data_IF_019412825851
#
_entry.id   IF_019412825851
#
_cell.length_a   1.000
_cell.length_b   1.000
_cell.length_c   1.000
_cell.angle_alpha   90.00
_cell.angle_beta   90.00
_cell.angle_gamma   90.00
#
_symmetry.space_group_name_H-M   'P 1'
#
loop_
_entity.id
_entity.type
_entity.pdbx_description
1 polymer ?
#
# COMPACT_ATOMS: atom_id res chain seq x y z
N UNK A 1 -1.55 16.67 2.03
CA UNK A 1 -0.47 15.45 2.64
C UNK A 1 -1.41 14.68 3.23
N UNK A 2 -0.89 13.64 3.65
CA UNK A 2 -1.75 12.24 4.12
C UNK A 2 -2.32 12.06 5.09
N UNK A 3 -2.71 13.45 6.32
CA UNK A 3 -3.18 13.43 6.89
C UNK A 3 -2.91 12.91 8.49
N UNK A 4 -1.59 12.42 8.30
CA UNK A 4 -1.29 10.87 9.16
C UNK A 4 -0.73 12.10 10.56
N UNK A 5 -0.95 11.52 11.47
CA UNK A 5 -0.50 12.26 12.50
C UNK A 5 1.06 12.04 12.98
N UNK A 6 1.96 13.09 13.13
CA UNK A 6 3.02 12.86 13.11
C UNK A 6 3.57 12.84 14.91
N UNK A 7 3.94 11.90 15.18
CA UNK A 7 4.24 11.90 17.06
C UNK A 7 5.14 13.36 17.69
N UNK A 8 5.33 13.47 18.17
CA UNK A 8 6.22 14.72 18.70
C UNK A 8 7.38 14.17 18.90
N UNK A 9 8.46 15.08 17.62
CA UNK A 9 9.96 13.98 18.13
C UNK A 9 10.97 15.00 18.32
N UNK A 10 11.92 15.23 18.68
CA UNK A 10 13.00 16.07 18.83
C UNK A 10 13.83 16.65 17.54
N UNK A 11 13.56 15.98 16.77
CA UNK A 11 13.46 16.35 15.40
C UNK A 11 12.16 17.91 14.96
N UNK A 12 11.02 17.37 14.91
CA UNK A 12 9.99 18.39 15.20
C UNK A 12 9.88 19.83 16.07
N UNK A 13 10.76 19.60 17.03
CA UNK A 13 10.84 21.02 18.21
C UNK A 13 12.52 21.98 17.26
N UNK A 14 13.19 21.13 16.51
CA UNK A 14 14.68 21.66 16.18
C UNK A 14 14.26 22.42 14.49
N UNK A 15 13.06 22.27 13.86
CA UNK A 15 12.48 23.11 13.11
C UNK A 15 12.06 24.57 12.83
N UNK A 16 12.78 25.41 12.40
CA UNK A 16 12.72 26.89 12.82
C UNK A 16 11.49 27.11 12.01
N UNK A 17 10.89 28.71 12.84
CA UNK A 17 9.55 29.18 12.36
C UNK A 17 9.24 28.86 10.42
N UNK A 18 10.30 29.47 10.35
CA UNK A 18 10.45 29.46 8.31
C UNK A 18 9.94 28.24 7.91
N UNK A 19 10.77 27.52 8.11
CA UNK A 19 10.11 25.81 7.82
C UNK A 19 9.18 25.16 8.02
N UNK A 20 8.53 25.40 9.05
CA UNK A 20 6.92 25.32 9.51
C UNK A 20 6.02 25.87 8.69
N UNK A 21 6.42 26.99 8.18
CA UNK A 21 5.35 28.02 7.15
C UNK A 21 5.74 27.79 5.89
N UNK A 22 6.59 27.39 5.34
CA UNK A 22 6.97 26.42 4.10
C UNK A 22 6.05 25.20 4.01
N UNK A 23 6.57 24.29 4.89
CA UNK A 23 5.53 23.17 4.84
C UNK A 23 4.10 23.14 5.02
N UNK A 24 3.08 23.89 5.75
CA UNK A 24 1.74 24.46 5.77
C UNK A 24 1.47 24.79 4.60
N UNK A 25 2.56 25.71 3.74
CA UNK A 25 2.19 26.84 2.70
C UNK A 25 2.03 25.72 1.52
N UNK A 26 2.86 24.26 1.35
CA UNK A 26 2.95 23.54 0.38
C UNK A 26 2.17 22.31 0.81
N UNK A 27 1.54 21.69 1.81
CA UNK A 27 0.29 21.26 2.24
C UNK A 27 -1.03 21.94 1.80
N UNK A 28 -1.25 23.42 2.03
CA UNK A 28 -2.51 23.99 1.43
C UNK A 28 -2.14 24.05 0.34
N UNK A 29 -1.29 24.62 -0.79
CA UNK A 29 -1.21 23.81 -1.96
C UNK A 29 -1.01 22.41 -2.52
N UNK A 30 -1.01 21.43 -2.03
CA UNK A 30 -0.88 20.25 -2.42
C UNK A 30 -2.16 19.37 -2.41
N UNK A 31 -3.47 20.18 -1.14
CA UNK A 31 -5.10 19.88 -1.28
C UNK A 31 -5.46 20.45 -2.65
N UNK A 32 -4.94 21.30 -2.84
CA UNK A 32 -5.87 21.53 -4.33
C UNK A 32 -5.58 20.59 -5.59
N UNK A 33 -4.53 19.86 -5.26
CA UNK A 33 -4.08 18.89 -6.24
C UNK A 33 -4.56 17.38 -5.74
N UNK A 34 -5.10 17.01 -4.33
CA UNK A 34 -5.06 15.95 -3.64
C UNK A 34 -5.95 14.84 -4.38
N UNK A 35 -6.80 15.40 -5.53
CA UNK A 35 -7.36 14.50 -5.95
C UNK A 35 -6.84 13.39 -7.74
N UNK A 36 -5.49 14.21 -7.27
CA UNK A 36 -4.87 13.72 -8.98
C UNK A 36 -4.16 12.29 -8.38
N UNK A 37 -4.81 11.60 -9.27
CA UNK A 37 -3.96 9.91 -9.57
C UNK A 37 -2.45 10.54 -9.94
N UNK A 38 -1.99 9.18 -9.54
CA UNK A 38 -0.17 9.03 -10.68
C UNK A 38 -1.02 8.22 -12.32
N UNK A 39 -0.10 8.49 -13.29
CA UNK A 39 -0.27 8.00 -14.01
C UNK A 39 -0.33 5.78 -14.21
N UNK A 40 0.57 5.68 -13.47
CA UNK A 40 0.35 4.12 -13.11
C UNK A 40 -1.02 3.76 -12.86
N UNK A 41 -1.07 4.23 -11.56
CA UNK A 41 -2.74 3.75 -11.08
C UNK A 41 -3.98 4.26 -11.87
N UNK A 42 -3.97 5.36 -12.75
CA UNK A 42 -4.99 5.67 -13.72
C UNK A 42 -5.17 4.54 -14.89
N UNK A 43 -3.71 4.16 -15.08
CA UNK A 43 -3.84 3.27 -16.32
C UNK A 43 -4.07 1.70 -15.87
N UNK A 44 -3.88 1.43 -14.38
CA UNK A 44 -4.19 0.26 -13.50
C UNK A 44 -5.87 0.34 -13.37
N UNK A 45 -6.63 1.38 -13.24
CA UNK A 45 -8.23 1.68 -13.31
C UNK A 45 -8.72 1.68 -14.30
N UNK A 46 -8.27 2.50 -15.59
CA UNK A 46 -8.59 1.68 -16.90
C UNK A 46 -8.99 0.75 -16.99
N UNK A 47 -7.70 -0.03 -16.85
CA UNK A 47 -7.95 -1.69 -17.15
C UNK A 47 -8.92 -2.62 -16.64
N UNK A 48 -9.29 -1.82 -15.30
CA UNK A 48 -10.19 -2.76 -14.19
C UNK A 48 -11.29 -2.82 -14.81
N UNK A 49 -11.91 -1.28 -15.54
CA UNK A 49 -12.84 -0.73 -15.67
C UNK A 49 -13.12 -1.16 -17.12
N UNK A 50 -12.13 -1.67 -18.07
CA UNK A 50 -12.33 -2.11 -19.61
C UNK A 50 -12.98 -4.03 -18.89
N UNK A 51 -12.27 -4.44 -18.42
CA UNK A 51 -11.40 -5.80 -17.77
C UNK A 51 -13.25 -6.25 -17.48
N UNK A 52 -13.74 -5.36 -16.51
CA UNK A 52 -15.34 -5.55 -15.86
C UNK A 52 -16.34 -5.02 -16.38
N UNK A 53 -16.54 -4.59 -17.48
CA UNK A 53 -17.16 -3.42 -18.09
C UNK A 53 -18.74 -4.64 -19.27
N UNK A 54 -18.33 -5.66 -19.08
CA UNK A 54 -19.43 -6.77 -19.66
C UNK A 54 -20.28 -6.99 -18.17
N UNK A 55 -19.79 -6.77 -17.02
CA UNK A 55 -20.06 -7.18 -15.91
C UNK A 55 -21.10 -5.54 -14.99
N UNK A 56 -21.83 -6.02 -13.89
CA UNK A 56 -22.87 -5.15 -13.62
C UNK A 56 -22.24 -5.54 -12.14
N UNK A 57 -21.21 -4.98 -11.87
CA UNK A 57 -20.32 -4.47 -10.58
C UNK A 57 -19.81 -3.23 -10.16
N UNK A 58 -19.53 -2.91 -8.97
CA UNK A 58 -19.10 -2.03 -8.57
C UNK A 58 -17.61 -1.84 -8.60
N UNK A 59 -16.92 -1.12 -9.66
CA UNK A 59 -15.27 -1.50 -9.79
C UNK A 59 -14.59 -0.28 -9.19
N UNK A 60 -13.62 -1.61 -8.05
CA UNK A 60 -13.31 -0.66 -6.57
C UNK A 60 -11.89 0.29 -7.17
N UNK A 61 -12.14 1.48 -6.68
CA UNK A 61 -11.21 2.44 -6.91
C UNK A 61 -9.68 1.96 -6.14
N UNK A 62 -8.75 2.16 -6.48
CA UNK A 62 -7.51 2.38 -5.72
C UNK A 62 -7.44 3.37 -4.90
N UNK A 63 -6.96 3.36 -4.10
CA UNK A 63 -6.40 4.38 -2.53
C UNK A 63 -5.50 5.37 -2.87
N UNK A 64 -6.46 7.09 -2.63
CA UNK A 64 -5.44 7.93 -3.17
C UNK A 64 -4.52 8.34 -2.24
N UNK A 65 -4.77 8.40 -1.10
CA UNK A 65 -4.03 8.99 0.25
C UNK A 65 -2.99 7.52 0.84
N UNK A 66 -1.66 6.91 -0.46
CA UNK A 66 -1.22 6.34 0.41
C UNK A 66 0.26 7.18 0.68
N UNK A 67 1.51 6.79 1.43
CA UNK A 67 2.82 6.73 1.72
C UNK A 67 3.44 6.42 0.78
N UNK A 68 3.99 7.50 -0.18
CA UNK A 68 4.89 6.73 -1.26
C UNK A 68 6.24 6.95 -0.47
N UNK A 69 6.81 5.85 -0.36
CA UNK A 69 8.51 4.98 -0.09
C UNK A 69 9.39 5.59 -1.35
N UNK A 70 9.77 6.69 -1.94
CA UNK A 70 10.32 6.93 -2.54
C UNK A 70 12.01 6.32 -2.48
N UNK A 71 12.43 6.55 -1.11
CA UNK A 71 13.70 6.46 -0.87
C UNK A 71 14.01 5.16 -0.08
N UNK A 72 15.29 4.76 -0.56
CA UNK A 72 15.69 3.32 -0.05
C UNK A 72 16.09 3.40 1.29
N UNK A 73 14.94 2.44 1.80
CA UNK A 73 15.19 2.27 3.52
C UNK A 73 14.44 2.51 4.13
N UNK A 74 13.15 3.65 3.49
CA UNK A 74 11.87 3.64 4.23
C UNK A 74 10.96 2.52 4.80
N UNK A 75 10.54 2.09 3.94
CA UNK A 75 9.69 0.45 4.20
C UNK A 75 10.42 0.00 5.36
N UNK A 76 11.50 -0.07 5.77
CA UNK A 76 12.32 -0.84 6.65
C UNK A 76 12.34 0.40 8.47
N UNK A 77 12.71 1.33 8.08
CA UNK A 77 12.16 2.18 9.49
C UNK A 77 10.71 2.18 9.74
N UNK A 78 9.76 2.07 8.87
CA UNK A 78 8.30 2.31 9.07
C UNK A 78 8.08 0.42 9.59
N UNK A 79 8.77 0.05 9.37
CA UNK A 79 8.43 -1.77 9.82
C UNK A 79 8.49 -1.89 11.39
N UNK A 80 9.27 -1.00 11.93
CA UNK A 80 9.54 -1.47 13.18
C UNK A 80 8.82 0.19 14.48
N UNK A 81 8.10 0.50 15.26
CA UNK A 81 8.19 1.48 16.25
C UNK A 81 9.17 2.39 16.13
N UNK A 82 8.46 3.60 16.47
CA UNK A 82 9.73 4.88 16.88
C UNK A 82 11.13 4.71 17.65
N UNK A 83 10.69 4.15 18.71
CA UNK A 83 11.06 3.64 20.10
C UNK A 83 11.49 2.86 20.82
N UNK A 84 10.91 1.36 19.58
CA UNK A 84 11.44 -0.02 19.83
C UNK A 84 12.01 -0.56 19.04
N UNK A 85 12.49 -1.86 19.33
CA UNK A 85 12.84 -2.38 18.55
C UNK A 85 12.13 -3.86 18.47
N UNK A 86 10.60 -3.98 18.96
CA UNK A 86 9.86 -5.22 18.72
C UNK A 86 8.55 -4.64 17.70
N UNK A 87 7.90 -5.03 17.07
CA UNK A 87 6.47 -5.12 16.73
C UNK A 87 5.63 -6.50 17.02
N UNK A 88 4.78 -6.65 17.30
CA UNK A 88 3.98 -7.61 17.30
C UNK A 88 1.95 -7.54 16.90
N UNK A 89 2.26 -8.04 15.54
CA UNK A 89 0.64 -7.67 15.75
C UNK A 89 0.15 -9.11 14.76
N UNK A 90 -1.15 -9.38 14.70
CA UNK A 90 -2.16 -10.52 14.73
C UNK A 90 -1.22 -11.57 13.24
N UNK A 91 -1.45 -10.77 12.24
CA UNK A 91 -0.15 -11.41 11.31
C UNK A 91 0.95 -11.41 10.94
N UNK A 92 2.08 -10.94 11.70
CA UNK A 92 3.28 -10.42 11.73
C UNK A 92 4.43 -9.99 12.94
N UNK A 93 4.77 -10.95 13.20
CA UNK A 93 6.43 -10.29 14.42
C UNK A 93 7.66 -9.60 13.28
N UNK A 94 7.73 -8.42 14.00
CA UNK A 94 9.16 -7.96 13.61
C UNK A 94 9.77 -7.43 14.76
N UNK A 95 11.15 -8.03 14.32
CA UNK A 95 12.69 -7.47 15.28
C UNK A 95 13.74 -7.06 15.08
N UNK A 96 14.49 -5.66 15.70
CA UNK A 96 15.53 -5.11 15.35
C UNK A 96 16.21 -6.36 15.68
N UNK A 97 17.51 -6.75 14.80
CA UNK A 97 18.61 -7.66 15.46
C UNK A 97 19.70 -7.09 14.97
N UNK A 98 21.22 -7.25 15.50
CA UNK A 98 22.46 -7.11 15.29
C UNK A 98 22.42 -6.85 13.50
N UNK A 99 22.11 -7.98 12.81
CA UNK A 99 22.08 -8.20 11.54
C UNK A 99 21.43 -7.10 10.63
N UNK A 100 19.82 -7.12 11.09
CA UNK A 100 19.38 -6.36 10.39
C UNK A 100 17.70 -5.88 10.75
N UNK A 101 16.41 -6.21 10.45
CA UNK A 101 15.16 -6.86 10.86
C UNK A 101 15.02 -8.03 10.47
N UNK A 102 14.65 -8.96 11.76
CA UNK A 102 14.09 -10.14 11.48
C UNK A 102 12.16 -9.87 11.23
N UNK A 103 11.94 -10.69 10.48
CA UNK A 103 9.78 -11.08 9.95
C UNK A 103 9.30 -11.67 10.11
N UNK A 104 8.92 -12.29 11.51
CA UNK A 104 8.09 -13.80 11.14
C UNK A 104 6.68 -13.66 10.86
N UNK A 105 6.31 -13.82 9.76
CA UNK A 105 5.07 -13.43 8.96
C UNK A 105 3.84 -15.15 10.39
N UNK A 106 2.55 -14.37 10.48
CA UNK A 106 1.84 -15.78 10.76
C UNK A 106 1.73 -17.33 10.03
N UNK A 107 1.92 -17.41 8.28
CA UNK A 107 2.37 -18.59 7.42
C UNK A 107 4.39 -18.24 7.05
N UNK A 108 4.41 -19.41 7.88
CA UNK A 108 6.25 -19.03 7.65
C UNK A 108 6.55 -20.05 6.09
N UNK A 109 5.73 -20.47 5.71
CA UNK A 109 5.67 -21.80 4.36
C UNK A 109 5.02 -21.00 3.29
N UNK A 110 5.16 -21.25 1.78
CA UNK A 110 4.98 -20.89 0.89
C UNK A 110 4.25 -22.15 0.77
N UNK A 111 2.84 -22.42 0.09
CA UNK A 111 2.11 -23.34 -0.74
C UNK A 111 1.68 -23.00 -2.21
N UNK A 112 1.60 -24.34 -2.99
CA UNK A 112 1.83 -24.04 -4.40
C UNK A 112 1.04 -24.91 -5.22
N UNK A 113 -0.16 -25.92 -4.17
CA UNK A 113 -1.25 -26.55 -4.92
C UNK A 113 -2.00 -25.81 -4.50
N UNK A 114 -3.15 -25.25 -5.73
CA UNK A 114 -4.44 -24.47 -5.49
C UNK A 114 -4.19 -23.16 -5.19
N UNK A 115 -2.97 -22.57 -4.91
CA UNK A 115 -3.06 -20.79 -4.86
C UNK A 115 -3.11 -19.74 -5.86
N UNK A 116 -3.07 -20.61 -7.11
CA UNK A 116 -2.94 -19.57 -8.12
C UNK A 116 -4.22 -19.81 -9.06
N UNK A 117 -5.01 -18.26 -8.81
CA UNK A 117 -6.77 -18.41 -9.56
C UNK A 117 -6.10 -17.23 -10.57
N UNK A 118 -7.06 -17.38 -11.36
CA UNK A 118 -6.84 -16.48 -12.59
C UNK A 118 -8.90 -16.06 -12.94
N UNK A 119 -9.08 -14.79 -13.08
CA UNK A 119 -10.50 -14.38 -13.43
C UNK A 119 -10.79 -14.61 -14.68
N UNK A 120 -11.61 -15.10 -15.37
CA UNK A 120 -12.07 -15.56 -16.66
C UNK A 120 -12.23 -14.48 -17.25
N UNK A 121 -11.40 -13.30 -17.77
CA UNK A 121 -10.89 -12.23 -18.49
C UNK A 121 -10.49 -12.32 -20.00
N UNK A 122 -10.71 -12.32 -21.08
CA UNK A 122 -10.77 -12.66 -21.90
C UNK A 122 -9.33 -13.46 -22.98
N UNK A 123 -8.54 -14.27 -21.56
CA UNK A 123 -7.83 -14.75 -22.44
C UNK A 123 -7.90 -16.58 -21.58
N UNK A 124 -8.08 -17.15 -22.73
CA UNK A 124 -7.96 -18.53 -21.61
C UNK A 124 -7.00 -18.78 -20.96
N UNK A 125 -7.81 -19.75 -19.72
CA UNK A 125 -7.07 -19.79 -18.24
C UNK A 125 -6.96 -21.55 -18.44
N UNK A 126 -5.29 -21.48 -18.67
CA UNK A 126 -4.38 -22.80 -18.71
C UNK A 126 -5.09 -24.17 -17.83
N UNK A 127 -5.16 -25.26 -17.99
CA UNK A 127 -6.04 -26.14 -17.31
C UNK A 127 -5.15 -26.78 -16.00
N UNK A 128 -4.16 -26.29 -15.66
CA UNK A 128 -3.65 -26.16 -13.92
C UNK A 128 -3.83 -25.33 -12.96
N UNK A 129 -4.47 -24.00 -13.55
CA UNK A 129 -4.96 -22.84 -12.99
C UNK A 129 -6.30 -22.82 -12.65
N UNK A 130 -6.39 -22.41 -11.27
CA UNK A 130 -8.36 -22.08 -10.57
C UNK A 130 -8.72 -20.99 -11.88
N UNK A 131 -9.95 -21.20 -12.20
CA UNK A 131 -10.47 -20.54 -13.57
C UNK A 131 -11.75 -19.50 -12.02
N UNK A 132 -11.66 -18.43 -12.14
CA UNK A 132 -12.75 -17.60 -11.11
C UNK A 132 -13.66 -16.60 -12.13
N UNK A 133 -14.98 -16.87 -11.49
CA UNK A 133 -15.76 -15.96 -12.64
C UNK A 133 -15.95 -14.55 -12.40
N UNK A 134 -15.63 -13.60 -13.22
CA UNK A 134 -15.62 -12.04 -13.27
C UNK A 134 -16.98 -11.89 -11.93
N UNK A 135 -17.82 -12.40 -11.51
CA UNK A 135 -19.06 -12.16 -10.36
C UNK A 135 -18.94 -13.48 -9.71
N UNK A 136 -19.24 -13.56 -8.53
CA UNK A 136 -19.23 -14.29 -7.18
C UNK A 136 -20.78 -14.16 -7.35
N UNK A 137 -21.68 -15.54 -7.33
CA UNK A 137 -22.87 -15.63 -7.45
C UNK A 137 -22.71 -16.35 -5.66
N UNK A 138 -22.87 -14.94 -5.07
CA UNK A 138 -23.37 -14.81 -3.53
C UNK A 138 -24.84 -14.55 -3.35
#
# INVERSE_FOLDING_TARGET
>A
AAGISVPATKLGEKLSAVSKHLLKRLEAQGSQLETRKPPADIRIETALEEALKDVVVDVPTLPVNTVIMDRCGMARVLSLPLDGDRCERKYMKMYKTAQGVLCNPEHDRRTTKGVFHIVESGIPVPGDKIAVPKVDMQ
#
